data_IF_704157385743
#
_entry.id   IF_704157385743
#
_cell.length_a   1.000
_cell.length_b   1.000
_cell.length_c   1.000
_cell.angle_alpha   90.00
_cell.angle_beta   90.00
_cell.angle_gamma   90.00
#
_symmetry.space_group_name_H-M   'P 1'
#
loop_
_entity.id
_entity.type
_entity.pdbx_description
1 polymer ?
#
# COMPACT_ATOMS: atom_id res chain seq x y z
N UNK A 1 -8.82 -4.06 -36.25
CA UNK A 1 -10.26 -4.24 -36.26
C UNK A 1 -10.72 -4.21 -37.69
N UNK A 2 -11.00 -5.38 -38.17
CA UNK A 2 -11.53 -5.45 -39.57
C UNK A 2 -12.84 -5.38 -40.14
N UNK A 3 -13.23 -4.64 -40.87
CA UNK A 3 -14.46 -4.36 -41.41
C UNK A 3 -14.23 -5.91 -42.33
N UNK A 4 -15.58 -6.10 -42.29
CA UNK A 4 -16.08 -7.60 -43.63
C UNK A 4 -16.96 -6.86 -44.38
N UNK A 5 -16.72 -7.10 -45.43
CA UNK A 5 -17.44 -6.36 -46.88
C UNK A 5 -17.85 -7.15 -47.48
N UNK A 6 -18.40 -8.55 -46.89
CA UNK A 6 -19.10 -9.65 -47.40
C UNK A 6 -20.58 -9.70 -46.81
N UNK A 7 -20.83 -9.28 -46.07
CA UNK A 7 -22.54 -9.73 -45.48
C UNK A 7 -23.40 -8.18 -46.07
N UNK A 8 -22.84 -7.59 -46.96
CA UNK A 8 -24.03 -6.44 -47.64
C UNK A 8 -23.97 -7.05 -48.85
N UNK A 9 -23.60 -7.94 -49.97
CA UNK A 9 -23.37 -8.23 -51.29
C UNK A 9 -24.58 -9.85 -50.65
N UNK A 10 -24.88 -10.38 -49.92
CA UNK A 10 -25.60 -11.72 -49.86
C UNK A 10 -27.14 -11.00 -49.64
N UNK A 11 -27.09 -9.98 -49.02
CA UNK A 11 -28.44 -9.43 -48.51
C UNK A 11 -29.30 -8.15 -49.69
N UNK A 12 -28.33 -8.38 -50.75
CA UNK A 12 -28.56 -7.91 -52.46
C UNK A 12 -29.43 -9.07 -53.07
N UNK A 13 -28.61 -10.43 -53.44
CA UNK A 13 -28.75 -11.48 -54.45
C UNK A 13 -30.17 -12.11 -53.44
N UNK A 14 -30.70 -11.86 -52.77
CA UNK A 14 -31.96 -12.59 -52.30
C UNK A 14 -33.30 -12.23 -51.98
N UNK A 15 -33.42 -10.84 -52.87
CA UNK A 15 -34.65 -9.93 -52.78
C UNK A 15 -34.96 -10.28 -54.36
N UNK A 16 -34.46 -10.86 -55.19
CA UNK A 16 -34.80 -10.67 -57.01
C UNK A 16 -35.26 -12.64 -56.88
N UNK A 17 -35.96 -13.38 -55.96
CA UNK A 17 -36.59 -14.47 -56.50
C UNK A 17 -37.70 -14.95 -55.65
N UNK A 18 -38.46 -13.77 -55.95
CA UNK A 18 -39.82 -14.22 -55.24
C UNK A 18 -41.55 -12.75 -55.82
N UNK A 19 -41.69 -13.01 -56.79
CA UNK A 19 -42.82 -12.52 -57.34
C UNK A 19 -42.90 -12.73 -58.91
N UNK A 20 -43.10 -14.36 -59.29
CA UNK A 20 -43.82 -14.26 -60.61
C UNK A 20 -44.71 -14.58 -60.30
N UNK A 21 -46.17 -13.58 -60.27
CA UNK A 21 -47.74 -14.31 -60.22
C UNK A 21 -48.10 -12.98 -61.02
N UNK A 22 -48.36 -12.87 -62.65
CA UNK A 22 -48.79 -11.78 -63.00
C UNK A 22 -50.02 -11.84 -62.88
N UNK A 23 -50.34 -10.72 -62.06
CA UNK A 23 -52.25 -10.71 -61.15
C UNK A 23 -51.86 -9.31 -62.48
N UNK A 24 -53.22 -9.24 -63.54
CA UNK A 24 -53.61 -8.11 -64.47
C UNK A 24 -53.75 -6.58 -63.56
N UNK A 25 -53.16 -5.70 -64.01
CA UNK A 25 -52.94 -4.26 -63.54
C UNK A 25 -54.62 -4.26 -63.10
N UNK A 26 -54.63 -4.04 -61.64
CA UNK A 26 -56.39 -3.64 -61.69
C UNK A 26 -56.41 -2.02 -62.10
N UNK A 27 -57.46 -2.08 -63.21
CA UNK A 27 -57.78 -1.12 -64.09
C UNK A 27 -58.78 -0.23 -62.97
N UNK A 28 -58.13 0.59 -62.08
CA UNK A 28 -58.97 1.51 -61.08
C UNK A 28 -58.10 2.78 -61.94
N UNK A 29 -59.12 3.21 -62.13
CA UNK A 29 -59.24 5.16 -62.79
C UNK A 29 -57.31 5.41 -62.70
N UNK A 30 -57.12 6.08 -64.37
CA UNK A 30 -56.18 6.81 -64.60
C UNK A 30 -56.65 8.28 -64.00
N UNK A 31 -55.69 8.16 -62.69
CA UNK A 31 -55.21 9.44 -61.81
C UNK A 31 -55.26 9.87 -62.75
N UNK A 32 -55.99 11.20 -62.82
CA UNK A 32 -55.57 12.57 -63.90
C UNK A 32 -54.23 13.02 -62.79
N UNK A 33 -53.15 13.88 -63.96
CA UNK A 33 -51.87 14.36 -63.83
C UNK A 33 -52.28 15.12 -62.94
N UNK A 34 -51.09 15.47 -61.85
CA UNK A 34 -51.69 16.23 -60.90
C UNK A 34 -51.20 17.97 -61.35
N UNK A 35 -52.24 18.65 -60.93
CA UNK A 35 -52.31 20.32 -61.58
C UNK A 35 -51.12 20.79 -61.26
N UNK A 36 -50.51 21.03 -61.95
CA UNK A 36 -49.41 22.56 -61.80
C UNK A 36 -49.23 22.99 -61.09
N UNK A 37 -50.44 23.35 -60.23
CA UNK A 37 -50.61 24.18 -58.91
C UNK A 37 -50.11 23.37 -57.61
N UNK A 38 -50.62 22.00 -57.99
CA UNK A 38 -49.87 21.06 -56.75
C UNK A 38 -48.88 20.94 -56.56
N UNK A 39 -48.14 20.29 -57.65
CA UNK A 39 -46.47 20.64 -58.08
C UNK A 39 -45.52 21.38 -57.44
N UNK A 40 -46.29 22.36 -57.88
CA UNK A 40 -45.33 24.00 -57.35
C UNK A 40 -45.55 24.00 -55.50
N UNK A 41 -46.77 23.67 -55.39
CA UNK A 41 -46.84 23.78 -53.67
C UNK A 41 -46.09 22.49 -53.38
N UNK A 42 -46.34 21.36 -53.87
CA UNK A 42 -45.49 20.61 -53.21
C UNK A 42 -43.65 20.60 -53.07
N UNK A 43 -43.39 21.31 -54.45
CA UNK A 43 -42.39 21.19 -54.32
C UNK A 43 -41.77 22.57 -53.52
N UNK A 44 -42.23 23.48 -53.40
CA UNK A 44 -42.22 24.30 -52.26
C UNK A 44 -42.24 24.17 -50.87
N UNK A 45 -42.87 23.00 -50.47
CA UNK A 45 -42.84 22.57 -49.41
C UNK A 45 -41.64 21.31 -48.92
N UNK A 46 -41.29 20.93 -49.86
CA UNK A 46 -40.20 19.55 -50.07
C UNK A 46 -38.56 21.06 -50.11
N UNK A 47 -38.66 21.86 -50.35
CA UNK A 47 -37.73 22.44 -50.56
C UNK A 47 -37.04 23.50 -48.97
N UNK A 48 -38.56 24.27 -48.48
CA UNK A 48 -38.99 24.48 -47.13
C UNK A 48 -38.10 23.47 -45.81
N UNK A 49 -38.90 22.07 -45.95
CA UNK A 49 -38.63 21.02 -45.43
C UNK A 49 -37.05 20.81 -45.42
N UNK A 50 -36.57 20.44 -46.64
CA UNK A 50 -34.84 20.54 -47.03
C UNK A 50 -34.07 21.64 -46.01
N UNK A 51 -34.49 22.89 -46.14
CA UNK A 51 -34.01 23.75 -45.96
C UNK A 51 -34.04 23.96 -43.91
N UNK A 52 -35.45 23.04 -43.65
CA UNK A 52 -35.50 23.47 -42.24
C UNK A 52 -34.23 21.80 -41.58
N UNK A 53 -34.04 21.04 -42.02
CA UNK A 53 -33.51 19.71 -41.72
C UNK A 53 -32.19 20.18 -42.19
N UNK A 54 -31.82 20.64 -43.49
CA UNK A 54 -30.48 21.25 -43.23
C UNK A 54 -29.84 22.27 -41.72
N UNK A 55 -30.75 23.21 -41.66
CA UNK A 55 -30.41 23.78 -40.25
C UNK A 55 -30.26 23.45 -39.15
N UNK A 56 -31.11 21.90 -38.67
CA UNK A 56 -31.02 21.12 -37.94
C UNK A 56 -29.58 20.30 -37.75
N UNK A 57 -29.84 19.65 -39.19
CA UNK A 57 -28.18 19.30 -39.32
C UNK A 57 -26.98 20.11 -38.63
N UNK A 58 -26.92 21.42 -39.35
CA UNK A 58 -25.70 22.62 -39.20
C UNK A 58 -25.75 23.01 -37.64
N UNK A 59 -26.93 22.84 -36.93
CA UNK A 59 -27.03 23.41 -35.41
C UNK A 59 -26.64 21.79 -34.87
N UNK A 60 -26.91 20.67 -35.34
CA UNK A 60 -26.37 19.49 -34.22
C UNK A 60 -24.64 19.37 -34.68
N UNK A 61 -24.34 19.67 -36.21
CA UNK A 61 -22.60 19.44 -36.00
C UNK A 61 -21.47 20.42 -34.79
N UNK A 62 -22.79 22.13 -35.08
CA UNK A 62 -22.13 22.99 -34.16
C UNK A 62 -21.61 22.32 -32.62
N UNK A 63 -23.22 21.44 -32.42
CA UNK A 63 -22.75 21.19 -30.97
C UNK A 63 -21.96 19.95 -30.77
N UNK A 64 -21.88 18.87 -31.77
CA UNK A 64 -21.00 18.03 -31.66
C UNK A 64 -19.06 18.31 -31.64
N UNK A 65 -19.21 19.64 -32.56
CA UNK A 65 -18.07 20.16 -32.44
C UNK A 65 -17.69 21.25 -31.44
N UNK A 66 -18.21 21.20 -30.62
CA UNK A 66 -18.37 21.95 -29.26
C UNK A 66 -18.63 21.04 -28.48
N UNK A 67 -18.55 20.01 -28.56
CA UNK A 67 -18.40 18.52 -26.92
C UNK A 67 -17.20 17.75 -27.93
N UNK A 68 -16.69 17.81 -28.95
CA UNK A 68 -15.30 17.00 -29.32
C UNK A 68 -14.26 17.91 -28.62
N UNK A 69 -14.68 19.47 -29.11
CA UNK A 69 -13.13 20.86 -28.29
C UNK A 69 -13.56 20.83 -26.84
N UNK A 70 -14.42 20.06 -26.14
CA UNK A 70 -14.54 19.92 -25.07
C UNK A 70 -13.68 18.29 -24.14
N UNK A 71 -14.33 17.95 -24.62
CA UNK A 71 -12.88 16.44 -24.66
C UNK A 71 -11.82 15.92 -24.86
N UNK A 72 -11.05 17.46 -26.33
CA UNK A 72 -9.83 17.42 -26.44
C UNK A 72 -9.31 17.77 -25.43
N UNK A 73 -9.78 19.40 -25.01
CA UNK A 73 -9.24 19.90 -23.72
C UNK A 73 -9.22 19.02 -22.59
N UNK A 74 -10.18 17.98 -21.95
CA UNK A 74 -10.37 17.71 -21.10
C UNK A 74 -8.86 16.05 -21.16
N UNK A 75 -9.38 15.53 -22.17
CA UNK A 75 -7.82 14.96 -22.59
C UNK A 75 -6.14 15.04 -22.13
N UNK A 76 -6.17 16.61 -23.04
CA UNK A 76 -5.03 17.63 -22.59
C UNK A 76 -4.61 17.43 -21.17
N UNK A 77 -5.59 18.09 -20.25
CA UNK A 77 -5.94 18.25 -19.25
C UNK A 77 -5.63 16.97 -18.01
N UNK A 78 -6.07 16.34 -18.27
CA UNK A 78 -5.98 14.50 -17.84
C UNK A 78 -4.23 14.51 -18.36
N UNK A 79 -4.01 14.37 -19.51
CA UNK A 79 -2.16 14.35 -19.74
C UNK A 79 -1.26 14.72 -19.22
N UNK A 80 -1.52 16.38 -18.83
CA UNK A 80 -0.61 17.09 -18.23
C UNK A 80 -0.72 16.66 -16.45
N UNK A 81 -1.57 16.19 -15.98
CA UNK A 81 -1.81 15.67 -14.77
C UNK A 81 -1.21 14.11 -14.32
N UNK A 82 -1.34 13.55 -15.60
CA UNK A 82 -0.52 11.94 -15.67
C UNK A 82 0.92 12.43 -15.63
N UNK A 83 1.25 13.46 -16.55
CA UNK A 83 2.74 12.96 -16.38
C UNK A 83 3.13 14.20 -15.16
N UNK A 84 2.71 15.08 -14.55
CA UNK A 84 2.91 15.59 -13.28
C UNK A 84 2.50 14.34 -11.74
N UNK A 85 2.03 13.45 -12.29
CA UNK A 85 1.32 12.64 -11.43
C UNK A 85 2.82 11.52 -11.42
N UNK A 86 3.63 11.07 -12.72
CA UNK A 86 4.67 10.25 -13.36
C UNK A 86 5.50 10.69 -12.63
N UNK A 87 6.02 11.92 -12.89
CA UNK A 87 7.44 12.96 -12.00
C UNK A 87 7.17 12.89 -10.47
N UNK A 88 5.93 13.02 -9.99
CA UNK A 88 6.06 12.91 -8.30
C UNK A 88 6.19 11.55 -7.93
N UNK A 89 5.61 10.39 -8.47
CA UNK A 89 5.88 9.11 -8.45
C UNK A 89 7.55 8.59 -8.40
N UNK A 90 8.22 9.13 -9.31
CA UNK A 90 9.82 8.90 -9.60
C UNK A 90 10.61 9.42 -8.34
N UNK A 91 10.33 10.62 -8.27
CA UNK A 91 10.98 11.41 -7.09
C UNK A 91 10.15 10.82 -5.60
N UNK A 92 9.16 10.56 -5.63
CA UNK A 92 8.83 9.50 -3.86
C UNK A 92 9.94 8.28 -4.10
N UNK A 93 9.87 7.49 -5.08
CA UNK A 93 10.54 5.79 -5.22
C UNK A 93 12.02 6.35 -5.03
N UNK A 94 12.39 7.45 -5.04
CA UNK A 94 13.68 7.94 -5.15
C UNK A 94 14.23 7.81 -3.27
N UNK A 95 12.89 8.89 -2.71
CA UNK A 95 13.06 9.08 -1.45
C UNK A 95 13.05 7.97 -0.36
N UNK A 96 11.82 6.89 -1.37
CA UNK A 96 11.86 5.70 -0.30
C UNK A 96 13.25 5.07 -0.45
N UNK A 97 13.72 4.72 -1.84
CA UNK A 97 14.76 3.37 -1.34
C UNK A 97 16.34 4.96 -0.68
N UNK A 98 16.48 6.23 -0.94
CA UNK A 98 17.20 6.57 0.34
C UNK A 98 16.64 6.09 2.03
N UNK A 99 15.27 6.39 2.05
CA UNK A 99 15.35 6.66 3.48
C UNK A 99 15.74 4.73 3.83
N UNK A 100 15.05 4.03 3.36
CA UNK A 100 14.96 2.23 3.38
C UNK A 100 16.49 2.19 3.53
N UNK A 101 17.46 2.46 2.74
CA UNK A 101 19.18 3.00 3.01
C UNK A 101 19.29 3.48 4.03
N UNK A 102 19.12 4.25 4.23
CA UNK A 102 19.25 4.90 5.64
C UNK A 102 18.79 4.22 6.88
N UNK A 103 18.05 3.46 6.96
CA UNK A 103 16.90 3.02 8.04
C UNK A 103 18.01 1.66 8.57
N UNK A 104 18.15 0.72 7.51
CA UNK A 104 19.19 -0.65 7.17
C UNK A 104 20.71 -0.23 7.52
N UNK A 105 21.10 0.87 7.41
CA UNK A 105 22.41 1.45 7.78
C UNK A 105 22.33 1.48 9.90
N UNK A 106 21.31 2.48 9.73
CA UNK A 106 20.68 2.50 11.32
C UNK A 106 20.64 1.60 12.15
N UNK A 107 19.71 0.34 11.40
CA UNK A 107 19.76 -0.99 12.13
C UNK A 107 20.90 -1.30 12.32
N UNK A 108 21.76 -1.77 11.56
CA UNK A 108 23.59 -2.39 11.30
C UNK A 108 24.15 -1.63 12.67
N UNK A 109 24.33 -0.14 12.51
CA UNK A 109 24.90 0.72 13.68
C UNK A 109 24.37 0.26 15.23
N UNK A 110 22.92 0.49 15.21
CA UNK A 110 22.20 0.05 16.64
C UNK A 110 22.63 -1.48 16.93
N UNK A 111 23.03 -2.40 15.82
CA UNK A 111 23.16 -4.12 16.66
C UNK A 111 24.49 -3.88 17.18
N UNK A 112 25.65 -3.27 15.85
CA UNK A 112 27.08 -3.06 16.26
C UNK A 112 27.09 -2.44 18.11
N UNK A 113 26.70 -1.65 18.12
CA UNK A 113 26.31 -0.71 19.41
C UNK A 113 26.28 -1.99 20.21
N UNK A 114 24.84 -2.25 20.51
CA UNK A 114 24.38 -3.41 21.40
C UNK A 114 25.55 -4.34 21.70
N UNK A 115 26.04 -5.01 21.05
CA UNK A 115 27.21 -6.02 20.42
C UNK A 115 28.54 -5.58 21.65
N UNK A 116 28.62 -4.30 20.90
CA UNK A 116 30.55 -3.83 21.82
C UNK A 116 29.46 -3.47 22.89
N UNK A 117 28.65 -2.86 23.72
CA UNK A 117 27.69 -2.43 24.83
C UNK A 117 27.88 -3.65 25.36
N UNK A 118 27.43 -5.03 25.19
CA UNK A 118 27.28 -6.16 25.67
C UNK A 118 28.69 -6.77 25.80
N UNK A 119 29.74 -6.51 24.84
CA UNK A 119 30.89 -7.25 25.24
C UNK A 119 31.48 -6.72 26.54
N UNK A 120 31.51 -5.02 26.40
CA UNK A 120 31.73 -4.07 27.48
C UNK A 120 31.23 -4.60 28.79
N UNK A 121 30.46 -4.97 28.98
CA UNK A 121 29.57 -5.24 30.07
C UNK A 121 29.95 -6.28 30.92
N UNK A 122 30.26 -6.93 29.83
CA UNK A 122 30.59 -8.98 30.38
C UNK A 122 31.88 -8.75 30.86
N UNK A 123 32.87 -8.00 29.82
CA UNK A 123 34.32 -7.40 30.64
C UNK A 123 34.31 -7.24 31.50
N UNK A 124 33.80 -5.72 32.07
CA UNK A 124 33.35 -5.46 33.72
C UNK A 124 33.08 -5.99 34.47
N UNK A 125 32.17 -7.05 33.98
CA UNK A 125 31.14 -8.26 35.03
C UNK A 125 32.47 -8.92 35.46
N UNK A 126 33.35 -9.64 34.28
CA UNK A 126 33.89 -11.10 33.60
C UNK A 126 34.90 -11.64 35.32
N UNK A 127 34.75 -10.29 36.59
CA UNK A 127 35.37 -10.77 37.64
C UNK A 127 34.62 -10.08 38.94
N UNK A 128 33.29 -10.54 38.79
CA UNK A 128 32.06 -9.84 39.83
C UNK A 128 31.76 -11.35 39.70
N UNK A 129 31.91 -12.08 41.50
CA UNK A 129 30.72 -13.30 41.70
C UNK A 129 29.93 -12.78 42.46
N UNK A 130 28.68 -13.35 42.30
CA UNK A 130 27.19 -13.67 42.71
C UNK A 130 27.06 -14.87 43.82
N UNK A 131 26.96 -14.13 44.74
CA UNK A 131 26.91 -15.65 46.13
C UNK A 131 25.44 -15.71 46.60
N UNK A 132 24.45 -16.63 46.68
CA UNK A 132 22.93 -16.51 46.78
C UNK A 132 23.36 -17.20 47.98
N UNK A 133 22.02 -17.10 48.94
CA UNK A 133 21.56 -17.63 49.77
C UNK A 133 22.25 -17.42 51.73
N UNK A 134 22.96 -16.01 51.42
CA UNK A 134 23.93 -15.84 52.39
C UNK A 134 22.53 -15.11 53.10
N UNK A 135 22.21 -16.04 54.79
CA UNK A 135 21.43 -15.14 55.29
C UNK A 135 21.69 -13.55 55.83
N UNK A 136 20.32 -12.63 56.16
CA UNK A 136 20.47 -11.99 55.97
C UNK A 136 21.79 -11.25 57.85
N UNK A 137 22.21 -9.98 57.60
CA UNK A 137 22.97 -10.14 59.19
C UNK A 137 23.92 -10.91 59.63
N UNK A 138 24.66 -11.81 58.94
CA UNK A 138 25.38 -12.81 59.42
C UNK A 138 26.65 -12.48 59.04
N UNK A 139 27.01 -11.34 58.21
CA UNK A 139 27.99 -10.90 57.71
C UNK A 139 28.46 -9.80 58.42
N UNK A 140 28.26 -9.19 59.51
CA UNK A 140 28.90 -7.71 60.46
C UNK A 140 28.66 -6.98 59.83
N UNK A 141 29.64 -5.92 60.36
CA UNK A 141 29.65 -4.47 59.57
C UNK A 141 31.25 -4.44 58.19
N UNK A 142 31.69 -5.77 58.17
CA UNK A 142 32.63 -5.97 57.15
C UNK A 142 32.46 -7.40 56.15
N UNK A 143 31.36 -7.09 55.21
CA UNK A 143 31.13 -7.89 54.35
C UNK A 143 32.28 -8.78 53.69
N UNK A 144 33.54 -8.02 53.38
CA UNK A 144 34.67 -8.27 52.84
C UNK A 144 35.22 -9.36 53.38
N UNK A 145 35.58 -9.22 54.85
CA UNK A 145 35.75 -10.08 55.61
C UNK A 145 35.57 -11.35 56.41
N UNK A 146 33.82 -11.20 55.91
CA UNK A 146 33.17 -12.37 56.00
C UNK A 146 33.46 -13.30 55.23
N UNK A 147 33.08 -12.40 53.56
CA UNK A 147 33.55 -13.34 52.50
C UNK A 147 34.85 -14.32 52.14
N UNK A 148 35.77 -13.42 52.49
CA UNK A 148 37.23 -14.29 52.79
C UNK A 148 37.67 -15.07 53.78
N UNK A 149 36.59 -15.10 54.49
CA UNK A 149 36.56 -16.15 55.66
C UNK A 149 35.42 -17.33 55.15
N UNK A 150 34.64 -17.70 54.70
CA UNK A 150 33.49 -18.50 54.04
C UNK A 150 34.32 -19.10 53.01
N UNK A 151 35.34 -18.30 51.60
CA UNK A 151 35.79 -19.08 50.68
C UNK A 151 36.73 -19.95 51.69
N UNK A 152 38.02 -19.60 52.87
CA UNK A 152 38.84 -20.07 53.60
C UNK A 152 38.14 -21.53 53.92
N UNK A 153 36.99 -21.68 54.18
CA UNK A 153 36.04 -22.92 54.63
C UNK A 153 35.08 -23.55 53.67
N UNK A 154 34.99 -22.97 52.89
CA UNK A 154 34.63 -23.67 51.64
C UNK A 154 35.95 -24.55 50.94
N UNK A 155 36.96 -24.04 50.75
CA UNK A 155 37.88 -24.70 49.87
C UNK A 155 39.13 -24.27 50.66
N UNK A 156 39.35 -25.06 51.66
CA UNK A 156 40.58 -25.66 52.40
C UNK A 156 41.83 -25.79 51.99
N UNK A 157 41.43 -26.24 50.46
CA UNK A 157 43.00 -26.64 50.06
C UNK A 157 43.52 -25.33 49.24
N UNK A 158 42.82 -24.24 49.41
CA UNK A 158 43.22 -23.04 48.10
C UNK A 158 43.61 -22.04 49.22
N UNK A 159 43.96 -22.68 50.64
CA UNK A 159 44.41 -21.63 51.72
C UNK A 159 46.01 -21.05 52.00
N UNK A 160 46.57 -21.23 50.63
CA UNK A 160 47.69 -20.42 50.49
C UNK A 160 47.28 -19.23 49.39
N UNK A 161 46.06 -19.08 49.15
CA UNK A 161 45.54 -17.56 48.33
C UNK A 161 45.10 -16.91 49.24
N UNK A 162 45.95 -15.39 48.56
CA UNK A 162 45.57 -14.44 49.45
C UNK A 162 44.20 -13.47 48.98
N UNK A 163 43.36 -14.37 49.01
CA UNK A 163 41.68 -13.78 49.26
C UNK A 163 41.33 -12.66 49.58
N UNK A 164 41.92 -12.26 50.81
CA UNK A 164 41.89 -11.26 51.74
C UNK A 164 42.44 -9.99 50.84
N UNK A 165 43.38 -10.20 50.01
CA UNK A 165 44.09 -8.91 49.52
C UNK A 165 43.40 -8.25 47.73
N UNK A 166 42.52 -10.14 47.66
CA UNK A 166 42.15 -9.60 45.95
C UNK A 166 41.06 -9.38 46.20
N UNK A 167 40.38 -9.04 46.85
CA UNK A 167 38.92 -8.98 46.90
C UNK A 167 38.73 -7.42 46.67
N UNK A 168 38.47 -6.78 45.40
CA UNK A 168 38.45 -5.25 45.62
C UNK A 168 37.26 -4.79 46.39
N UNK A 169 36.20 -5.54 46.19
CA UNK A 169 34.91 -5.16 46.74
C UNK A 169 33.78 -6.10 47.38
N UNK A 170 33.46 -5.96 48.36
CA UNK A 170 32.35 -6.92 48.47
C UNK A 170 31.05 -6.12 49.74
N UNK A 171 29.60 -6.48 48.79
CA UNK A 171 28.60 -5.44 48.81
C UNK A 171 27.41 -6.61 48.69
N UNK A 172 26.07 -5.93 49.19
CA UNK A 172 25.24 -6.51 49.23
C UNK A 172 24.56 -5.94 48.03
N UNK A 173 23.92 -6.92 47.07
CA UNK A 173 23.49 -6.18 46.03
C UNK A 173 21.86 -5.59 46.61
N UNK A 174 21.35 -4.37 46.19
CA UNK A 174 20.57 -3.85 46.69
C UNK A 174 19.45 -4.41 45.89
N UNK A 175 18.39 -4.93 47.17
CA UNK A 175 16.76 -5.48 46.05
C UNK A 175 16.39 -4.38 46.21
N UNK A 176 15.79 -3.92 44.30
CA UNK A 176 14.48 -3.35 44.48
C UNK A 176 13.37 -3.75 44.88
N UNK A 177 13.05 -2.83 45.96
CA UNK A 177 11.53 -2.92 46.38
C UNK A 177 10.51 -3.14 45.43
N UNK A 178 10.00 -4.27 45.31
CA UNK A 178 8.95 -4.40 44.17
C UNK A 178 8.28 -3.03 44.67
N UNK A 179 7.40 -2.06 43.96
CA UNK A 179 6.29 -1.23 44.09
C UNK A 179 5.32 -2.31 44.20
N UNK A 180 4.49 -2.03 45.56
CA UNK A 180 3.48 -3.21 44.93
C UNK A 180 2.55 -2.44 44.20
N UNK A 181 2.04 -3.11 43.47
CA UNK A 181 1.15 -2.83 42.33
C UNK A 181 0.05 -3.28 42.80
N UNK A 182 -1.03 -2.38 43.33
CA UNK A 182 -2.53 -2.07 43.60
C UNK A 182 -2.80 -2.63 42.53
N UNK A 183 -2.63 -3.35 42.07
CA UNK A 183 -4.16 -4.30 41.25
C UNK A 183 -4.55 -5.54 41.43
N UNK A 184 -5.19 -5.38 42.45
CA UNK A 184 -6.35 -6.57 42.66
C UNK A 184 -7.34 -6.49 41.06
N UNK A 185 -6.42 -7.96 40.36
CA UNK A 185 -7.76 -8.48 39.80
C UNK A 185 -6.81 -9.76 39.36
N UNK A 186 -7.73 -11.21 40.11
CA UNK A 186 -7.85 -12.49 38.81
C UNK A 186 -6.78 -13.18 37.83
N UNK A 187 -6.52 -13.72 38.77
CA UNK A 187 -6.04 -15.69 38.00
C UNK A 187 -5.40 -15.69 37.20
N UNK A 188 -4.42 -16.53 36.97
CA UNK A 188 -4.03 -17.60 35.10
C UNK A 188 -3.49 -17.19 34.10
N UNK A 189 -2.36 -17.22 34.45
CA UNK A 189 -1.97 -18.11 33.50
C UNK A 189 0.06 -18.53 33.49
N UNK A 190 0.50 -19.64 33.43
CA UNK A 190 1.87 -19.31 33.25
C UNK A 190 2.48 -19.50 32.36
N UNK A 191 3.61 -18.17 31.71
CA UNK A 191 4.42 -18.07 31.27
C UNK A 191 5.91 -17.88 31.52
N UNK A 192 6.90 -19.12 30.87
CA UNK A 192 7.84 -19.32 31.74
C UNK A 192 8.71 -18.05 30.55
N UNK A 193 9.30 -17.03 31.18
CA UNK A 193 10.37 -15.84 30.40
C UNK A 193 11.64 -16.91 30.36
N UNK A 194 11.76 -17.30 29.18
CA UNK A 194 13.55 -18.20 29.02
C UNK A 194 13.83 -16.45 28.61
N UNK A 195 15.10 -16.19 29.09
CA UNK A 195 16.53 -15.64 28.75
C UNK A 195 17.75 -16.30 28.24
N UNK A 196 18.02 -15.83 26.84
CA UNK A 196 19.25 -15.88 26.14
C UNK A 196 20.29 -15.32 26.91
#
# INVERSE_FOLDING_TARGET
MQWDYTATQQAFSKRDSACSTLVPPPTGDLAEPPSLDLIYRTMVQNHEQTQRESRKMKAASRQLQLSIKKVVKSCQDIGVRIATMETRTEELEIEVKAATAQTTTQGQQISDIQWKLEDAENRQRRNNLRILGIAGDLEGQDTRAYIASLFKQAFPDLNGWYWEKEIQRAHRFPLMKKKQALTATNRDQSHYSVFW
#
